data_IF_832894066342
#
_entry.id   IF_832894066342
#
_cell.length_a   1.000
_cell.length_b   1.000
_cell.length_c   1.000
_cell.angle_alpha   90.00
_cell.angle_beta   90.00
_cell.angle_gamma   90.00
#
_symmetry.space_group_name_H-M   'P 1'
#
loop_
_entity.id
_entity.type
_entity.pdbx_description
1 polymer ?
#
# COMPACT_ATOMS: atom_id res chain seq x y z
N UNK A 1 -23.54 -0.66 -1.31
CA UNK A 1 -23.28 -0.63 -3.00
C UNK A 1 -22.07 -1.77 -3.38
N UNK A 2 -22.01 -2.88 -3.29
CA UNK A 2 -20.58 -4.01 -3.78
C UNK A 2 -20.06 -2.98 -5.10
N UNK A 3 -19.14 -3.05 -4.88
CA UNK A 3 -18.42 -2.43 -6.35
C UNK A 3 -17.57 -0.99 -6.24
N UNK A 4 -19.02 -0.05 -5.67
CA UNK A 4 -18.35 1.49 -5.95
C UNK A 4 -16.89 1.96 -5.10
N UNK A 5 -16.36 1.12 -4.39
CA UNK A 5 -15.01 1.35 -4.28
C UNK A 5 -14.05 1.11 -5.10
N UNK A 6 -14.16 0.64 -6.33
CA UNK A 6 -13.38 0.28 -6.95
C UNK A 6 -13.79 1.50 -8.55
N UNK A 7 -14.95 2.17 -8.26
CA UNK A 7 -15.13 3.53 -9.17
C UNK A 7 -14.84 4.30 -8.65
N UNK A 8 -14.72 4.65 -7.49
CA UNK A 8 -14.59 5.75 -6.56
C UNK A 8 -13.15 5.77 -5.76
N UNK A 9 -12.57 5.41 -5.39
CA UNK A 9 -11.12 4.96 -4.64
C UNK A 9 -10.09 5.59 -5.55
N UNK A 10 -9.28 6.21 -5.04
CA UNK A 10 -8.28 6.70 -6.08
C UNK A 10 -6.67 5.74 -5.99
N UNK A 11 -6.18 5.49 -6.81
CA UNK A 11 -4.85 4.63 -6.98
C UNK A 11 -4.03 5.30 -6.20
N UNK A 12 -3.69 6.44 -5.71
CA UNK A 12 -2.69 6.56 -4.74
C UNK A 12 -2.40 6.92 -3.72
N UNK A 13 -3.37 6.29 -2.81
CA UNK A 13 -2.97 7.26 -1.30
C UNK A 13 -3.75 5.71 -0.71
N UNK A 14 -3.20 5.08 0.30
CA UNK A 14 -3.71 4.18 1.64
C UNK A 14 -4.65 4.57 2.53
N UNK A 15 -4.31 5.93 2.46
CA UNK A 15 -4.93 6.80 3.33
C UNK A 15 -5.06 8.27 3.20
N UNK A 16 -6.24 8.23 2.34
CA UNK A 16 -6.51 10.04 1.72
C UNK A 16 -7.09 11.05 2.89
N UNK A 17 -6.09 12.09 3.52
CA UNK A 17 -7.21 13.02 3.62
C UNK A 17 -8.35 13.79 3.30
N UNK A 18 -8.40 13.13 1.95
CA UNK A 18 -9.67 13.83 1.26
C UNK A 18 -10.45 12.25 0.52
N UNK A 19 -11.35 11.89 0.72
CA UNK A 19 -11.93 10.29 0.40
C UNK A 19 -13.38 10.75 -0.33
N UNK A 20 -12.88 10.36 -1.99
CA UNK A 20 -14.21 10.93 -2.48
C UNK A 20 -15.37 9.82 -2.37
N UNK A 21 -14.82 8.51 -1.95
CA UNK A 21 -15.96 7.37 -1.46
C UNK A 21 -16.71 7.78 -0.20
N UNK A 22 -16.07 7.93 0.75
CA UNK A 22 -16.50 8.54 2.54
C UNK A 22 -17.67 9.64 1.86
N UNK A 23 -17.20 10.75 0.90
CA UNK A 23 -17.93 11.89 0.40
C UNK A 23 -19.51 11.28 -0.13
N UNK A 24 -19.15 10.50 -1.19
CA UNK A 24 -19.98 10.03 -2.03
C UNK A 24 -21.15 9.40 -0.90
N UNK A 25 -20.39 8.82 -0.02
CA UNK A 25 -21.56 7.61 0.82
C UNK A 25 -22.45 8.63 1.48
N UNK A 26 -21.68 9.38 2.71
CA UNK A 26 -22.45 10.71 3.08
C UNK A 26 -23.23 11.16 2.01
N UNK A 27 -23.13 11.82 0.76
CA UNK A 27 -24.14 12.57 0.42
C UNK A 27 -25.09 11.44 -0.66
N UNK A 28 -24.74 10.56 -1.22
CA UNK A 28 -26.27 9.47 -1.43
C UNK A 28 -25.43 8.07 -0.65
N UNK A 29 -26.65 8.13 0.67
CA UNK A 29 -26.33 7.17 1.29
C UNK A 29 -26.82 6.22 0.83
N UNK A 30 -27.69 6.27 0.37
CA UNK A 30 -28.35 4.66 0.07
C UNK A 30 -29.08 4.85 -1.52
N UNK A 31 -29.00 3.38 -2.33
CA UNK A 31 -29.65 3.46 -3.56
C UNK A 31 -30.47 4.39 -3.83
N UNK A 32 -31.86 4.63 -3.23
CA UNK A 32 -33.00 5.14 -3.66
C UNK A 32 -32.50 6.24 -3.95
N UNK A 33 -31.81 6.79 -3.21
CA UNK A 33 -31.56 8.03 -3.22
C UNK A 33 -30.72 8.88 -4.84
N UNK A 34 -30.40 7.54 -5.43
CA UNK A 34 -30.04 7.55 -6.88
C UNK A 34 -31.02 7.17 -7.96
N UNK A 35 -31.77 6.08 -7.41
CA UNK A 35 -32.59 5.77 -8.21
C UNK A 35 -34.17 6.21 -8.46
N UNK A 36 -34.30 7.32 -7.06
CA UNK A 36 -35.01 8.35 -7.90
C UNK A 36 -35.14 9.19 -8.98
N UNK A 37 -34.07 9.32 -9.14
CA UNK A 37 -34.01 10.61 -10.28
C UNK A 37 -33.52 9.66 -11.22
N UNK A 38 -34.12 10.06 -12.62
CA UNK A 38 -33.60 9.32 -13.97
C UNK A 38 -32.15 9.58 -13.89
N UNK A 39 -31.71 8.47 -15.05
CA UNK A 39 -30.31 8.74 -15.47
C UNK A 39 -29.17 9.87 -15.74
N UNK A 40 -30.19 10.73 -16.35
CA UNK A 40 -29.80 11.97 -16.58
C UNK A 40 -29.68 12.77 -15.47
N UNK A 41 -30.67 13.01 -14.83
CA UNK A 41 -30.69 14.23 -13.67
C UNK A 41 -29.83 13.14 -12.17
N UNK A 42 -29.61 12.32 -12.60
CA UNK A 42 -27.99 11.76 -11.68
C UNK A 42 -27.03 11.98 -11.91
N UNK A 43 -26.86 11.82 -13.47
CA UNK A 43 -25.47 12.31 -14.00
C UNK A 43 -25.14 13.86 -13.81
N UNK A 44 -26.45 15.08 -13.58
CA UNK A 44 -26.37 16.23 -13.74
C UNK A 44 -25.79 16.16 -12.02
N UNK A 45 -26.41 15.57 -11.08
CA UNK A 45 -26.74 15.93 -9.99
C UNK A 45 -25.17 15.48 -9.22
N UNK A 46 -24.71 14.01 -9.63
CA UNK A 46 -23.34 13.61 -9.67
C UNK A 46 -22.53 14.45 -10.09
N UNK A 47 -22.27 15.31 -11.05
CA UNK A 47 -21.67 16.09 -11.77
C UNK A 47 -21.51 17.78 -10.75
N UNK A 48 -22.57 18.36 -10.69
CA UNK A 48 -22.77 19.21 -9.36
C UNK A 48 -22.14 19.19 -8.43
N UNK A 49 -22.24 18.07 -7.87
CA UNK A 49 -21.59 17.27 -6.64
C UNK A 49 -19.88 17.15 -6.38
N UNK A 50 -19.58 16.26 -7.30
CA UNK A 50 -18.13 16.80 -7.62
C UNK A 50 -17.55 17.48 -7.86
N UNK A 51 -17.96 18.94 -8.86
CA UNK A 51 -17.29 20.26 -8.79
C UNK A 51 -17.56 20.75 -7.51
N UNK A 52 -18.80 20.46 -6.68
CA UNK A 52 -18.66 21.33 -5.50
C UNK A 52 -17.36 21.06 -4.52
N UNK A 53 -17.32 19.94 -4.58
CA UNK A 53 -16.35 19.13 -3.81
C UNK A 53 -14.88 18.92 -4.19
N UNK A 54 -14.86 19.60 -5.73
CA UNK A 54 -13.07 20.01 -6.33
C UNK A 54 -13.10 18.39 -6.58
N UNK A 55 -13.42 17.42 -6.94
CA UNK A 55 -13.84 15.76 -7.69
C UNK A 55 -13.78 15.92 -9.27
N UNK A 56 -12.54 15.38 -9.79
CA UNK A 56 -12.94 15.28 -11.42
C UNK A 56 -14.21 14.14 -11.23
N UNK A 57 -15.41 14.84 -12.08
CA UNK A 57 -16.42 14.69 -12.73
C UNK A 57 -16.14 13.47 -14.18
N UNK A 58 -16.96 12.38 -14.13
CA UNK A 58 -16.99 11.91 -15.15
C UNK A 58 -17.84 10.67 -15.63
N UNK A 59 -18.67 11.64 -16.39
CA UNK A 59 -19.97 10.80 -16.82
C UNK A 59 -20.09 9.59 -16.96
N UNK A 60 -18.88 9.07 -17.75
CA UNK A 60 -19.08 7.49 -17.64
C UNK A 60 -19.01 6.58 -16.23
N UNK A 61 -18.19 7.56 -15.07
CA UNK A 61 -18.65 6.86 -14.03
C UNK A 61 -20.00 6.98 -13.59
N UNK A 62 -20.27 7.88 -13.95
CA UNK A 62 -21.81 8.49 -12.82
C UNK A 62 -22.93 7.45 -13.56
N UNK A 63 -22.91 6.73 -14.65
CA UNK A 63 -23.67 5.85 -15.36
C UNK A 63 -23.27 5.11 -14.86
N UNK A 64 -22.57 4.53 -14.47
CA UNK A 64 -22.05 2.80 -14.26
C UNK A 64 -22.51 2.68 -12.51
N UNK A 65 -22.36 3.93 -11.89
CA UNK A 65 -23.38 4.19 -10.59
C UNK A 65 -24.20 4.04 -10.53
N UNK A 66 -25.25 4.72 -11.48
CA UNK A 66 -26.71 4.42 -11.83
C UNK A 66 -26.73 3.31 -12.00
N UNK A 67 -26.36 1.88 -13.05
CA UNK A 67 -26.53 1.00 -12.98
C UNK A 67 -25.81 0.25 -12.07
N UNK A 68 -25.64 0.26 -11.34
CA UNK A 68 -25.16 -0.06 -9.82
C UNK A 68 -26.09 -0.21 -9.13
N UNK A 69 -26.78 1.00 -8.73
CA UNK A 69 -27.66 1.23 -8.24
C UNK A 69 -28.93 0.96 -8.57
N UNK A 70 -29.37 0.97 -9.40
CA UNK A 70 -30.52 0.20 -10.42
C UNK A 70 -30.48 -1.38 -10.22
N UNK A 71 -29.56 -2.40 -10.33
CA UNK A 71 -29.34 -3.43 -10.02
C UNK A 71 -28.73 -3.92 -8.80
N UNK A 72 -28.20 -3.02 -8.01
CA UNK A 72 -28.65 -3.80 -6.75
C UNK A 72 -29.50 -3.55 -5.76
N UNK A 73 -29.45 -4.71 -4.77
CA UNK A 73 -30.42 -5.06 -3.76
C UNK A 73 -29.86 -4.41 -2.67
N UNK A 74 -30.31 -3.41 -1.61
CA UNK A 74 -30.03 -3.08 -0.75
C UNK A 74 -30.24 -3.71 0.36
N UNK A 75 -29.35 -4.56 1.43
CA UNK A 75 -29.56 -4.91 2.30
C UNK A 75 -30.65 -4.73 3.49
N UNK A 76 -30.01 -2.91 3.73
CA UNK A 76 -31.15 -1.97 4.75
C UNK A 76 -32.16 -1.06 3.94
N UNK A 77 -33.45 -0.93 4.01
CA UNK A 77 -34.39 -0.09 3.87
C UNK A 77 -34.06 1.29 3.61
N UNK A 78 -34.30 2.35 2.75
CA UNK A 78 -34.22 3.52 3.01
C UNK A 78 -35.09 4.59 4.11
N UNK A 79 -36.31 3.33 4.16
CA UNK A 79 -37.31 3.99 5.08
C UNK A 79 -37.26 4.28 6.68
N UNK A 80 -36.07 3.14 7.20
CA UNK A 80 -35.57 2.54 8.06
C UNK A 80 -35.00 4.07 9.00
N UNK A 81 -35.16 4.85 9.64
CA UNK A 81 -34.67 5.93 10.27
C UNK A 81 -33.21 5.45 11.02
N UNK A 82 -33.12 4.63 11.67
CA UNK A 82 -31.57 4.16 11.56
C UNK A 82 -30.33 3.77 10.47
N UNK A 83 -30.93 3.61 9.37
CA UNK A 83 -29.88 3.01 8.26
C UNK A 83 -29.15 4.02 7.79
N UNK A 84 -29.89 5.56 7.71
CA UNK A 84 -29.37 6.77 7.22
C UNK A 84 -27.85 7.25 8.64
N UNK A 85 -28.50 6.85 9.89
CA UNK A 85 -27.72 6.95 10.78
C UNK A 85 -26.51 6.43 11.08
N UNK A 86 -26.60 4.58 10.84
CA UNK A 86 -25.54 4.10 10.34
C UNK A 86 -24.88 4.12 9.51
N UNK A 87 -24.98 4.16 8.56
CA UNK A 87 -23.86 4.91 7.14
C UNK A 87 -23.30 5.84 7.63
N UNK A 88 -23.50 6.98 7.69
CA UNK A 88 -23.33 8.53 8.16
C UNK A 88 -22.13 8.40 9.41
N UNK A 89 -22.54 7.50 10.12
CA UNK A 89 -21.68 6.98 11.78
C UNK A 89 -20.62 5.61 11.01
N UNK A 90 -20.67 5.58 10.29
CA UNK A 90 -19.68 4.69 9.79
C UNK A 90 -18.99 4.88 9.04
N UNK A 91 -19.29 6.13 7.66
CA UNK A 91 -18.47 7.18 7.16
C UNK A 91 -17.06 8.21 8.15
N UNK A 92 -18.30 8.44 8.92
CA UNK A 92 -17.56 9.40 10.29
C UNK A 92 -16.33 8.36 11.14
N UNK A 93 -16.59 7.33 11.74
CA UNK A 93 -15.36 6.37 12.18
C UNK A 93 -14.48 6.19 11.35
N UNK A 94 -14.66 5.84 9.93
CA UNK A 94 -14.03 5.79 8.45
C UNK A 94 -12.93 7.01 8.68
N UNK A 95 -13.43 8.32 8.48
CA UNK A 95 -12.94 9.34 8.45
C UNK A 95 -11.87 9.87 9.99
N UNK A 96 -12.01 9.37 11.03
CA UNK A 96 -11.92 9.35 12.45
C UNK A 96 -10.25 8.78 12.04
N UNK A 97 -10.66 7.34 12.04
CA UNK A 97 -9.35 6.07 11.83
C UNK A 97 -8.50 6.48 10.31
N UNK A 98 -8.76 7.45 9.32
CA UNK A 98 -8.08 7.50 8.58
C UNK A 98 -7.14 8.62 8.97
N UNK A 99 -8.03 9.99 10.27
CA UNK A 99 -6.87 11.33 10.26
C UNK A 99 -5.58 10.87 11.13
N UNK A 100 -6.15 9.89 12.28
CA UNK A 100 -5.63 9.09 13.03
C UNK A 100 -4.33 8.05 12.33
N UNK A 101 -4.48 7.72 11.46
CA UNK A 101 -3.70 7.00 10.47
C UNK A 101 -2.41 8.25 10.24
N UNK A 102 -2.99 9.04 9.64
CA UNK A 102 -2.10 10.36 8.68
C UNK A 102 -0.92 10.52 9.78
N UNK A 103 -1.79 11.04 11.28
CA UNK A 103 -1.01 11.85 12.28
C UNK A 103 0.11 10.77 12.71
N UNK A 104 -0.22 9.09 13.13
CA UNK A 104 0.90 8.46 12.99
C UNK A 104 2.00 8.49 12.36
N UNK A 105 1.25 8.29 10.63
CA UNK A 105 2.20 8.86 10.04
C UNK A 105 3.61 9.91 9.78
N UNK A 106 2.82 10.24 9.86
CA UNK A 106 3.67 12.22 10.08
C UNK A 106 4.43 12.00 11.27
N UNK A 107 4.60 11.53 12.71
CA UNK A 107 4.94 11.87 13.71
C UNK A 107 5.92 10.51 13.14
N UNK A 108 5.71 8.92 12.71
CA UNK A 108 6.60 8.08 12.56
C UNK A 108 7.90 8.78 11.24
N UNK A 109 7.47 9.80 10.64
CA UNK A 109 8.35 10.76 9.55
C UNK A 109 9.18 11.56 10.42
N UNK A 110 8.41 12.31 11.19
CA UNK A 110 9.78 13.23 11.96
C UNK A 110 10.29 12.42 13.29
N UNK A 111 9.74 12.02 13.60
CA UNK A 111 10.47 10.97 14.31
C UNK A 111 11.86 10.58 13.51
N UNK A 112 11.55 9.83 12.51
CA UNK A 112 12.76 9.23 11.80
C UNK A 112 13.80 10.03 11.31
N UNK A 113 13.22 11.15 10.72
CA UNK A 113 14.17 12.22 9.87
C UNK A 113 14.50 12.65 11.20
N UNK A 114 14.70 12.75 12.37
CA UNK A 114 16.02 12.78 13.44
C UNK A 114 16.94 11.84 13.50
N UNK A 115 16.98 10.91 13.27
CA UNK A 115 17.85 9.39 13.27
C UNK A 115 19.20 9.92 12.11
N UNK A 116 20.05 9.27 12.43
CA UNK A 116 21.72 9.31 11.81
C UNK A 116 21.55 8.61 10.36
N UNK A 117 20.92 7.63 10.71
CA UNK A 117 20.85 7.09 9.03
C UNK A 117 19.21 7.09 8.41
N UNK A 118 18.91 8.12 8.55
CA UNK A 118 17.68 8.43 7.98
C UNK A 118 17.74 8.80 6.12
N UNK A 119 18.72 10.08 6.36
CA UNK A 119 19.27 10.62 5.44
C UNK A 119 19.52 9.45 4.04
N UNK A 120 20.68 8.54 4.83
CA UNK A 120 21.16 7.30 3.96
C UNK A 120 20.40 6.41 3.65
N UNK A 121 19.46 5.98 4.31
CA UNK A 121 18.31 5.01 4.20
C UNK A 121 17.28 5.61 2.92
N UNK A 122 17.22 6.80 3.04
CA UNK A 122 15.93 7.47 2.36
C UNK A 122 16.17 7.93 0.91
N UNK A 123 17.69 7.95 0.58
CA UNK A 123 18.19 8.36 -0.72
C UNK A 123 18.61 7.02 -1.24
N UNK A 124 18.40 5.77 -0.67
CA UNK A 124 18.33 4.40 -1.10
C UNK A 124 17.58 4.18 -2.42
N UNK A 125 17.63 4.09 -3.50
CA UNK A 125 17.09 3.59 -4.93
C UNK A 125 15.81 3.14 -4.52
N UNK A 126 14.29 3.84 -4.17
CA UNK A 126 13.27 3.39 -4.41
C UNK A 126 12.62 2.85 -2.76
N UNK A 127 13.53 3.48 -2.37
CA UNK A 127 12.75 3.97 -0.73
C UNK A 127 12.05 4.87 -0.49
N UNK A 128 12.54 6.57 -1.11
CA UNK A 128 12.30 7.83 -0.68
C UNK A 128 11.43 7.84 0.57
N UNK A 129 10.85 9.00 0.78
CA UNK A 129 10.25 9.75 2.68
C UNK A 129 8.82 8.78 2.87
N UNK A 130 8.93 8.04 2.49
CA UNK A 130 7.09 7.02 2.73
C UNK A 130 7.86 5.69 3.47
N UNK A 131 8.90 5.03 2.22
CA UNK A 131 9.63 3.93 2.77
C UNK A 131 10.50 3.78 3.99
N UNK A 132 11.60 4.97 4.22
CA UNK A 132 12.17 4.97 4.92
C UNK A 132 12.15 4.77 6.25
N UNK A 133 10.84 5.71 7.20
CA UNK A 133 10.26 5.60 8.46
C UNK A 133 10.35 4.14 8.74
N UNK A 134 9.37 3.75 7.62
CA UNK A 134 9.01 2.34 7.98
C UNK A 134 9.96 1.27 7.84
N UNK A 135 11.19 1.44 6.98
CA UNK A 135 12.24 0.13 7.00
C UNK A 135 12.78 0.63 8.30
N UNK A 136 13.12 1.81 8.89
CA UNK A 136 14.15 2.26 10.47
C UNK A 136 13.41 1.42 11.81
N UNK A 137 12.07 1.94 11.52
CA UNK A 137 10.69 1.26 12.63
C UNK A 137 11.37 0.16 13.13
N UNK A 138 10.59 -0.61 11.14
CA UNK A 138 11.29 -2.03 11.61
C UNK A 138 12.65 -3.12 11.91
N UNK A 139 13.36 -2.59 10.77
CA UNK A 139 14.86 -3.00 11.38
C UNK A 139 15.65 -2.20 12.73
N UNK A 140 15.16 -0.91 13.43
CA UNK A 140 15.87 -0.73 14.60
C UNK A 140 17.23 -0.30 14.57
N UNK A 141 17.58 -0.52 15.47
CA UNK A 141 18.96 -0.64 15.80
C UNK A 141 19.37 -1.36 14.78
N UNK A 142 20.40 -1.04 13.86
CA UNK A 142 21.45 -2.11 12.94
C UNK A 142 22.27 -2.95 13.76
N UNK A 143 22.72 -2.79 14.62
CA UNK A 143 24.03 -3.60 15.70
C UNK A 143 23.28 -4.48 16.79
N UNK A 144 22.00 -4.67 16.74
CA UNK A 144 21.13 -5.74 16.75
C UNK A 144 21.32 -6.89 16.11
N UNK A 145 21.87 -6.85 14.84
CA UNK A 145 22.01 -7.77 13.87
C UNK A 145 23.13 -7.79 13.65
N UNK A 146 24.11 -8.93 14.42
CA UNK A 146 25.60 -9.91 14.35
C UNK A 146 25.97 -9.56 13.12
N UNK A 147 25.10 -9.84 11.64
CA UNK A 147 25.57 -10.04 9.95
C UNK A 147 24.46 -9.53 9.69
N UNK A 148 24.90 -8.83 8.23
CA UNK A 148 23.82 -8.66 7.36
C UNK A 148 23.04 -10.19 6.81
N UNK A 149 23.50 -11.04 6.74
CA UNK A 149 22.60 -12.39 6.89
C UNK A 149 21.36 -12.46 8.13
N UNK A 150 22.03 -11.90 9.28
CA UNK A 150 20.88 -12.28 10.34
C UNK A 150 19.71 -11.41 10.44
N UNK A 151 20.01 -9.80 9.55
CA UNK A 151 18.83 -9.32 8.63
C UNK A 151 18.06 -9.95 8.05
N UNK A 152 18.97 -10.34 6.94
CA UNK A 152 18.01 -10.87 6.19
C UNK A 152 17.36 -12.29 6.45
N UNK A 153 17.46 -12.99 7.35
CA UNK A 153 16.67 -14.16 8.43
C UNK A 153 15.22 -13.38 9.14
N UNK A 154 16.00 -12.58 9.65
CA UNK A 154 14.86 -11.41 10.44
C UNK A 154 13.49 -11.02 9.36
N UNK A 155 13.88 -10.25 8.28
CA UNK A 155 12.80 -10.30 7.19
C UNK A 155 12.66 -11.90 6.67
N UNK A 156 13.13 -13.10 7.14
CA UNK A 156 12.19 -14.63 7.02
C UNK A 156 12.60 -14.50 5.37
N UNK A 157 13.86 -13.91 4.85
CA UNK A 157 13.96 -14.21 3.14
C UNK A 157 15.09 -15.70 3.51
N UNK A 158 15.48 -15.69 4.98
CA UNK A 158 16.81 -16.88 4.37
C UNK A 158 15.64 -18.54 3.35
N UNK A 159 16.60 -19.03 3.27
CA UNK A 159 16.33 -20.31 2.58
C UNK A 159 16.60 -21.72 3.39
N UNK A 160 16.45 -21.60 4.19
CA UNK A 160 16.99 -23.46 4.93
C UNK A 160 17.23 -24.18 3.73
N UNK A 161 18.09 -25.09 4.25
CA UNK A 161 18.57 -26.26 4.14
C UNK A 161 17.36 -27.53 3.72
N UNK A 162 17.24 -27.71 2.31
CA UNK A 162 15.91 -28.84 2.81
C UNK A 162 16.44 -30.15 2.29
N UNK A 163 17.11 -30.52 3.20
CA UNK A 163 17.60 -31.90 2.71
C UNK A 163 17.52 -33.04 4.00
N UNK A 164 17.34 -34.43 3.04
CA UNK A 164 16.96 -35.35 4.07
C UNK A 164 18.05 -36.31 3.82
N UNK A 165 18.91 -36.97 4.82
CA UNK A 165 19.41 -38.04 4.26
C UNK A 165 20.42 -37.86 2.75
N UNK A 166 20.43 -38.64 1.87
CA UNK A 166 21.06 -37.88 0.53
C UNK A 166 20.49 -37.35 -0.39
N UNK A 167 19.36 -36.83 0.10
CA UNK A 167 18.10 -35.54 -0.59
C UNK A 167 18.45 -34.60 -0.45
N UNK A 168 19.11 -33.64 -1.42
CA UNK A 168 19.41 -32.15 -1.80
C UNK A 168 18.21 -31.52 -2.59
N UNK A 169 17.47 -31.19 -1.84
CA UNK A 169 16.15 -30.43 -2.84
C UNK A 169 16.69 -28.98 -3.71
N UNK A 170 16.53 -29.25 -4.67
CA UNK A 170 16.85 -27.99 -5.52
C UNK A 170 15.60 -26.72 -5.43
N UNK A 171 14.61 -26.87 -4.97
CA UNK A 171 13.78 -26.06 -4.85
C UNK A 171 13.42 -25.55 -3.69
N UNK A 172 14.02 -24.62 -3.50
CA UNK A 172 14.13 -23.83 -1.91
C UNK A 172 12.97 -22.51 -1.75
N UNK A 173 12.00 -23.16 -1.00
CA UNK A 173 11.21 -21.52 -0.25
C UNK A 173 12.10 -20.54 0.95
N UNK A 174 11.33 -19.31 0.83
CA UNK A 174 11.80 -18.79 2.45
C UNK A 174 11.53 -18.94 2.70
N UNK A 175 11.63 -18.59 4.19
CA UNK A 175 11.47 -19.71 5.38
C UNK A 175 10.19 -18.65 6.36
N UNK A 176 10.02 -17.49 5.76
CA UNK A 176 8.82 -16.27 6.38
C UNK A 176 8.69 -16.44 7.96
N UNK A 177 9.39 -16.87 8.16
CA UNK A 177 9.52 -16.86 9.92
C UNK A 177 9.85 -15.62 10.87
N UNK A 178 10.58 -14.86 9.95
CA UNK A 178 10.87 -13.31 10.41
C UNK A 178 9.22 -12.52 10.27
N UNK A 179 9.90 -11.06 10.18
CA UNK A 179 9.15 -10.04 10.44
C UNK A 179 8.30 -9.71 8.89
N UNK A 180 6.71 -9.92 8.84
CA UNK A 180 6.40 -9.73 7.42
C UNK A 180 6.20 -8.82 7.31
N UNK A 181 6.01 -7.40 8.28
CA UNK A 181 6.14 -6.05 7.71
C UNK A 181 7.46 -5.45 7.13
N UNK A 182 8.55 -6.21 7.43
CA UNK A 182 9.68 -6.14 7.24
C UNK A 182 9.60 -6.61 5.26
N UNK A 183 9.37 -7.26 5.60
CA UNK A 183 9.37 -8.42 4.43
C UNK A 183 8.13 -7.48 3.12
N UNK A 184 6.77 -7.19 3.87
CA UNK A 184 5.93 -6.18 3.19
C UNK A 184 6.93 -4.57 2.61
N UNK A 185 7.42 -4.09 3.30
CA UNK A 185 7.73 -3.11 3.22
C UNK A 185 8.81 -2.96 2.14
N UNK A 186 10.04 -3.88 2.20
CA UNK A 186 10.92 -4.22 1.57
C UNK A 186 10.70 -4.40 0.24
N UNK A 187 9.04 -5.36 0.17
CA UNK A 187 8.92 -5.71 -1.42
C UNK A 187 8.24 -4.79 -2.40
N UNK A 188 7.64 -3.33 -1.32
CA UNK A 188 6.79 -2.30 -2.09
C UNK A 188 8.68 -1.36 -2.55
N UNK A 189 9.45 -1.47 -1.71
CA UNK A 189 10.22 -1.11 -2.30
C UNK A 189 11.20 -1.60 -3.81
N UNK A 190 10.99 -2.45 -3.57
CA UNK A 190 11.07 -3.90 -4.75
C UNK A 190 10.35 -2.87 -6.47
N UNK A 191 9.03 -2.62 -5.91
CA UNK A 191 8.29 -2.58 -6.65
C UNK A 191 8.20 -0.78 -7.15
N UNK A 192 8.94 -0.51 -6.50
CA UNK A 192 9.34 1.29 -6.67
C UNK A 192 10.46 1.09 -7.11
N UNK A 193 11.56 0.36 -7.24
CA UNK A 193 12.56 0.19 -8.24
C UNK A 193 12.54 0.19 -9.32
N UNK A 194 11.44 -0.73 -9.51
CA UNK A 194 11.34 -1.05 -10.99
C UNK A 194 10.40 -0.28 -11.81
N UNK A 195 9.65 0.51 -11.10
CA UNK A 195 8.79 1.80 -11.32
C UNK A 195 10.01 2.87 -11.81
N UNK A 196 10.62 3.11 -11.09
CA UNK A 196 11.73 4.01 -11.21
C UNK A 196 13.17 3.61 -12.09
N UNK A 197 13.71 2.63 -12.42
CA UNK A 197 14.30 2.25 -13.02
C UNK A 197 15.73 3.12 -12.45
N UNK A 198 16.38 3.13 -11.90
CA UNK A 198 17.12 4.05 -11.63
C UNK A 198 18.80 3.52 -12.09
N UNK A 199 19.36 4.79 -12.54
CA UNK A 199 20.49 4.74 -13.44
C UNK A 199 21.66 4.86 -12.33
N UNK A 200 21.67 5.69 -11.41
CA UNK A 200 22.33 5.86 -10.39
C UNK A 200 22.12 5.20 -8.77
N UNK A 201 22.60 4.27 -8.08
CA UNK A 201 22.67 3.24 -7.14
C UNK A 201 21.98 2.26 -7.97
N UNK A 202 21.80 1.78 -9.06
CA UNK A 202 21.32 0.82 -9.69
C UNK A 202 22.10 -0.66 -9.15
N UNK A 203 22.39 -0.83 -8.00
CA UNK A 203 23.11 -2.81 -8.02
C UNK A 203 21.97 -3.66 -8.03
N UNK A 204 20.96 -2.65 -6.91
CA UNK A 204 19.76 -3.81 -6.66
C UNK A 204 18.79 -3.88 -7.81
N UNK A 205 18.77 -2.91 -8.79
CA UNK A 205 17.84 -2.74 -10.04
C UNK A 205 18.43 -3.98 -10.82
N UNK A 206 19.30 -3.72 -11.21
CA UNK A 206 20.24 -4.66 -12.10
C UNK A 206 20.16 -5.70 -11.99
N UNK A 207 20.68 -6.37 -10.41
CA UNK A 207 20.12 -7.20 -10.13
C UNK A 207 18.79 -8.43 -10.25
N UNK A 208 18.39 -7.52 -10.10
CA UNK A 208 16.83 -7.87 -10.10
C UNK A 208 16.56 -8.14 -11.69
N UNK A 209 16.87 -7.08 -12.48
CA UNK A 209 16.52 -7.42 -13.64
C UNK A 209 17.58 -8.94 -14.78
N UNK A 210 18.47 -8.55 -13.81
CA UNK A 210 19.24 -9.87 -14.43
C UNK A 210 18.62 -11.55 -13.74
N UNK A 211 18.20 -11.29 -12.43
CA UNK A 211 17.16 -12.53 -12.49
C UNK A 211 15.79 -12.48 -12.98
N UNK A 212 14.99 -11.61 -13.75
CA UNK A 212 14.18 -12.00 -14.62
C UNK A 212 14.81 -12.71 -15.69
N UNK A 213 15.86 -12.28 -16.15
CA UNK A 213 16.45 -12.52 -17.58
C UNK A 213 17.05 -13.87 -17.31
N UNK A 214 17.33 -14.36 -16.40
CA UNK A 214 17.74 -15.85 -16.50
C UNK A 214 16.46 -16.77 -15.77
N UNK A 215 15.35 -16.41 -16.14
CA UNK A 215 13.86 -17.24 -16.52
C UNK A 215 13.49 -17.01 -14.91
N UNK A 216 13.45 -16.40 -14.00
CA UNK A 216 13.03 -16.48 -12.90
C UNK A 216 11.73 -15.35 -12.62
N UNK A 217 10.00 -16.10 -11.68
CA UNK A 217 9.66 -15.40 -11.99
C UNK A 217 9.05 -13.94 -11.40
N UNK A 218 9.17 -13.20 -11.55
CA UNK A 218 8.93 -11.55 -11.22
C UNK A 218 8.93 -11.15 -9.97
N UNK A 219 8.12 -12.63 -8.85
CA UNK A 219 8.25 -12.49 -7.79
C UNK A 219 9.42 -13.00 -6.89
N UNK A 220 9.85 -13.80 -7.87
CA UNK A 220 10.88 -14.84 -7.05
C UNK A 220 12.41 -13.68 -7.38
N UNK A 221 12.08 -12.83 -8.92
CA UNK A 221 13.26 -11.71 -8.57
C UNK A 221 13.37 -10.76 -7.93
N UNK A 222 12.34 -10.22 -7.56
CA UNK A 222 12.18 -9.23 -6.40
C UNK A 222 12.55 -9.82 -4.90
N UNK A 223 11.99 -10.88 -4.46
CA UNK A 223 12.47 -11.43 -3.50
C UNK A 223 13.95 -11.67 -2.96
N UNK A 224 14.45 -11.99 -4.33
CA UNK A 224 16.18 -12.26 -4.52
C UNK A 224 16.65 -10.87 -4.62
N UNK A 225 16.31 -9.92 -5.09
CA UNK A 225 16.89 -8.91 -5.67
C UNK A 225 16.48 -7.66 -3.67
N UNK A 226 15.46 -8.19 -2.97
CA UNK A 226 14.92 -7.46 -1.35
C UNK A 226 16.39 -8.27 -0.76
N UNK A 227 16.63 -9.78 -0.25
CA UNK A 227 17.47 -10.28 0.10
C UNK A 227 19.08 -9.09 -0.15
N UNK A 228 19.32 -9.16 -1.66
CA UNK A 228 20.47 -7.67 -1.88
C UNK A 228 19.96 -6.38 -0.98
N UNK A 229 19.46 -6.02 -1.38
CA UNK A 229 18.68 -4.99 -0.45
C UNK A 229 19.34 -5.00 0.67
N UNK A 230 18.51 -6.04 1.46
CA UNK A 230 18.76 -5.77 3.01
C UNK A 230 20.08 -5.77 3.41
N UNK A 231 21.15 -6.57 2.63
CA UNK A 231 22.47 -6.53 2.25
C UNK A 231 23.50 -5.11 2.42
N UNK A 232 22.77 -4.46 1.57
CA UNK A 232 23.64 -3.15 0.99
C UNK A 232 22.97 -2.24 2.28
N UNK A 233 21.60 -2.40 2.82
CA UNK A 233 21.13 -1.57 3.73
C UNK A 233 21.97 -1.75 4.90
N UNK A 234 22.10 -3.11 5.75
CA UNK A 234 22.73 -3.24 6.68
C UNK A 234 24.03 -2.77 6.46
N UNK A 235 25.16 -3.04 5.59
CA UNK A 235 26.21 -1.97 5.09
C UNK A 235 26.72 -0.60 5.44
N UNK A 236 25.47 0.19 4.83
CA UNK A 236 25.84 1.58 4.59
C UNK A 236 24.90 2.14 5.91
N UNK A 237 24.22 1.21 6.73
CA UNK A 237 23.66 1.89 8.13
C UNK A 237 24.61 1.72 9.28
N UNK A 238 25.65 0.55 8.93
CA UNK A 238 26.31 0.19 10.21
C UNK A 238 27.82 1.07 9.90
N UNK A 239 28.36 1.56 9.03
CA UNK A 239 29.06 2.64 8.28
C UNK A 239 29.01 4.17 9.23
N UNK A 240 27.74 4.41 9.57
CA UNK A 240 27.28 5.50 10.55
C UNK A 240 27.02 5.40 11.61
N UNK A 241 27.56 3.98 11.90
CA UNK A 241 27.43 3.50 13.69
C UNK A 241 28.49 3.75 14.09
#
# INVERSE_FOLDING_TARGET
MPGIKKLLSGKRSDYPTKDKLSDFVAHYWHYDNITKLSEDEFIKSYQEWAKKKKYHASESKARKIYAMASSGIPTLSSSTPSTKMLELESVRVLGEINKTLQNILTQLQTTASTLKEYETVRAMSGVGDVLAPRLIAEIGNVKRFHSASALVAYAGLDSPPYESGNFVGTRRKISKRGSPLLRKTGYEVMKCLKTIQPEKDAAVYLYMMKKEAEGKAKKVAKIAALNKFLRIYYARVMELQ
#
